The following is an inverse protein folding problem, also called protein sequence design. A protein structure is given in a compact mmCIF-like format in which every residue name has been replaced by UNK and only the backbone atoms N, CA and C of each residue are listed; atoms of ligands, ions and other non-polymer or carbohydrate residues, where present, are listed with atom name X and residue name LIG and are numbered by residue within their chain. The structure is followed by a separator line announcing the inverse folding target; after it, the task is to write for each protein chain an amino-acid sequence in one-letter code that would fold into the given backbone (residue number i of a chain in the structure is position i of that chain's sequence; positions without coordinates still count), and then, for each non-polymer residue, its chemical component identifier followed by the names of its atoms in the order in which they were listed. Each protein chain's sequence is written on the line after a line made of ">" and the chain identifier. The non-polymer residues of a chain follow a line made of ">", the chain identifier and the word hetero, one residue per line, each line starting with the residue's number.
data_IF_391927882255
#
_entry.id   IF_391927882255
#
_cell.length_a   1.000
_cell.length_b   1.000
_cell.length_c   1.000
_cell.angle_alpha   90.00
_cell.angle_beta   90.00
_cell.angle_gamma   90.00
#
_symmetry.space_group_name_H-M   'P 1'
#
loop_
_entity.id
_entity.type
_entity.pdbx_description
1 polymer ?
#
# COMPACT_ATOMS: atom_id res chain seq x y z
N UNK A 1 -15.74 2.71 -3.37
CA UNK A 1 -15.08 3.14 -2.11
C UNK A 1 -14.44 1.75 -1.90
N UNK A 2 -13.41 1.88 -0.93
CA UNK A 2 -12.75 0.36 -0.88
C UNK A 2 -11.14 1.14 -1.73
N UNK A 3 -10.52 0.51 -0.68
CA UNK A 3 -8.73 0.47 -0.91
C UNK A 3 -8.73 -0.28 -2.35
N UNK A 4 -8.01 0.44 -3.38
CA UNK A 4 -8.03 -0.10 -4.54
C UNK A 4 -6.41 -0.23 -4.25
N UNK A 5 -5.60 0.47 -3.61
CA UNK A 5 -3.83 0.56 -3.38
C UNK A 5 -4.30 0.33 -1.72
N UNK A 6 -3.54 -0.21 -1.37
CA UNK A 6 -3.19 -1.35 0.14
C UNK A 6 -2.14 -0.10 0.72
N UNK A 7 -1.84 -0.36 1.95
CA UNK A 7 -1.05 0.31 2.98
C UNK A 7 0.38 -0.28 2.80
N UNK A 8 1.64 0.32 2.44
CA UNK A 8 2.54 -0.71 2.86
C UNK A 8 3.89 -0.31 3.57
N UNK A 9 4.89 0.12 3.54
CA UNK A 9 5.65 0.58 3.95
C UNK A 9 5.53 1.82 4.46
N UNK A 10 6.02 2.57 5.85
CA UNK A 10 5.80 3.76 5.83
C UNK A 10 4.36 4.77 5.62
N UNK A 11 3.34 4.12 5.61
CA UNK A 11 2.13 4.17 4.79
C UNK A 11 1.43 3.87 5.73
N UNK A 12 0.43 5.44 5.88
CA UNK A 12 -1.16 4.97 7.25
C UNK A 12 -1.78 5.17 6.43
N UNK A 13 -3.20 4.23 6.78
CA UNK A 13 -4.44 4.46 6.19
C UNK A 13 -5.88 5.05 6.71
N UNK A 14 -6.39 5.85 6.62
CA UNK A 14 -7.45 6.58 7.30
C UNK A 14 -8.69 6.17 7.53
N UNK A 15 -9.55 6.20 7.96
CA UNK A 15 -10.90 5.82 8.22
C UNK A 15 -11.72 5.81 6.86
N UNK A 16 -11.41 6.15 6.14
CA UNK A 16 -12.28 6.69 5.02
C UNK A 16 -11.52 6.16 3.57
N UNK A 17 -10.50 5.18 4.26
CA UNK A 17 -9.72 4.75 3.24
C UNK A 17 -8.33 5.43 2.31
N UNK A 18 -8.01 7.02 2.98
CA UNK A 18 -7.22 7.42 2.58
C UNK A 18 -5.79 7.27 2.89
N UNK A 19 -4.87 7.36 2.12
CA UNK A 19 -3.51 6.92 1.91
C UNK A 19 -2.62 8.18 2.08
N UNK A 20 -2.00 8.13 3.21
CA UNK A 20 -0.82 9.18 3.94
C UNK A 20 0.50 8.80 4.55
N UNK A 21 1.64 9.32 3.60
CA UNK A 21 2.88 8.80 3.52
C UNK A 21 3.17 9.48 5.66
N UNK A 22 3.85 8.50 6.07
CA UNK A 22 4.50 8.18 8.17
C UNK A 22 5.69 9.10 7.65
N UNK A 23 6.79 9.16 6.67
CA UNK A 23 7.76 9.85 6.77
C UNK A 23 8.09 10.26 5.25
N UNK A 24 9.08 11.16 5.13
CA UNK A 24 9.48 11.87 3.67
C UNK A 24 10.16 10.73 3.26
N UNK A 25 10.10 11.15 1.67
CA UNK A 25 10.41 9.84 1.14
C UNK A 25 10.14 9.93 -0.50
N UNK A 26 10.14 8.69 -1.41
CA UNK A 26 10.24 8.18 -2.93
C UNK A 26 8.92 7.41 -2.83
N UNK A 27 7.89 7.58 -3.30
CA UNK A 27 6.62 6.67 -3.42
C UNK A 27 6.96 5.38 -4.53
N UNK A 28 6.68 4.38 -3.92
CA UNK A 28 7.31 2.98 -4.69
C UNK A 28 5.85 2.28 -4.70
N UNK A 29 5.42 1.97 -6.08
CA UNK A 29 4.45 1.07 -6.41
C UNK A 29 4.59 -0.65 -6.32
N UNK A 30 4.53 -1.94 -5.51
CA UNK A 30 4.82 -3.12 -5.68
C UNK A 30 3.49 -3.97 -6.15
N UNK A 31 3.60 -4.43 -6.47
CA UNK A 31 2.25 -5.46 -7.02
C UNK A 31 2.43 -6.63 -6.49
N UNK A 32 1.69 -7.72 -5.21
CA UNK A 32 1.80 -8.68 -5.04
C UNK A 32 0.40 -9.36 -5.05
N UNK A 33 0.81 -10.43 -4.96
CA UNK A 33 -0.14 -11.63 -5.44
C UNK A 33 -0.88 -11.76 -4.12
N UNK A 34 -2.43 -11.68 -3.65
CA UNK A 34 -2.76 -11.81 -2.21
C UNK A 34 -3.63 -12.89 -2.61
N UNK A 35 -4.07 -14.17 -1.67
CA UNK A 35 -4.64 -15.24 -1.79
C UNK A 35 -6.21 -14.96 -0.58
N UNK A 36 -7.06 -14.53 -1.64
CA UNK A 36 -8.16 -14.66 -1.01
C UNK A 36 -8.86 -15.86 -0.09
N UNK A 37 -9.74 -15.43 0.49
CA UNK A 37 -9.68 -16.47 1.79
C UNK A 37 -10.71 -17.38 0.94
N UNK A 38 -11.53 -17.33 -0.58
CA UNK A 38 -12.35 -18.33 -1.70
C UNK A 38 -10.90 -19.36 -1.88
N UNK A 39 -9.71 -19.19 -2.09
CA UNK A 39 -8.42 -19.07 -2.91
C UNK A 39 -7.70 -18.58 -3.72
N UNK A 40 -8.64 -17.23 -4.17
CA UNK A 40 -8.86 -16.87 -5.49
C UNK A 40 -7.27 -15.86 -5.40
N UNK A 41 -6.13 -16.49 -6.06
CA UNK A 41 -5.32 -15.10 -6.14
C UNK A 41 -5.79 -14.14 -6.83
N UNK A 42 -5.37 -13.12 -6.21
CA UNK A 42 -5.94 -11.59 -6.41
C UNK A 42 -4.92 -10.68 -6.17
N UNK A 43 -4.29 -10.11 -7.52
CA UNK A 43 -2.87 -9.04 -7.55
C UNK A 43 -3.51 -7.64 -6.85
N UNK A 44 -3.08 -7.45 -5.92
CA UNK A 44 -3.55 -5.84 -4.81
C UNK A 44 -2.42 -4.95 -4.98
N UNK A 45 -2.08 -3.87 -5.65
CA UNK A 45 -1.06 -2.72 -5.64
C UNK A 45 -0.58 -1.77 -3.92
N UNK A 46 0.42 -2.25 -3.50
CA UNK A 46 0.78 -1.47 -2.47
C UNK A 46 2.19 -0.41 -2.58
N UNK A 47 1.72 0.39 -1.88
CA UNK A 47 1.97 1.98 -1.77
C UNK A 47 2.90 1.77 -0.66
N UNK A 48 4.52 1.83 -1.09
CA UNK A 48 5.31 1.91 -0.08
C UNK A 48 6.51 3.09 -0.09
N UNK A 49 6.62 3.99 1.02
CA UNK A 49 7.71 5.23 0.95
C UNK A 49 9.03 4.61 1.23
N UNK A 50 10.07 5.10 -0.10
CA UNK A 50 11.58 4.60 0.48
C UNK A 50 11.91 6.00 0.71
N UNK A 51 12.70 5.88 2.35
CA UNK A 51 13.11 7.17 2.94
C UNK A 51 14.66 7.69 1.79
N UNK A 52 14.55 9.14 1.56
CA UNK A 52 15.58 9.67 0.73
C UNK A 52 16.56 9.44 1.49
N UNK A 53 17.54 8.47 1.93
CA UNK A 53 19.04 8.85 2.64
C UNK A 53 19.72 9.63 2.65
N UNK A 54 19.58 10.68 3.32
CA UNK A 54 20.43 12.04 3.17
C UNK A 54 22.49 11.53 3.38
#
# INVERSE_FOLDING_TARGET
>A
RGSKWAAGLNVGEGKDDTLFALIDGTVKFERKAKTSFTGKKIEKTIINIVPLAK
#
